data_IF_378935805751
#
_entry.id   IF_378935805751
#
_cell.length_a   1.000
_cell.length_b   1.000
_cell.length_c   1.000
_cell.angle_alpha   90.00
_cell.angle_beta   90.00
_cell.angle_gamma   90.00
#
_symmetry.space_group_name_H-M   'P 1'
#
loop_
_entity.id
_entity.type
_entity.pdbx_description
1 polymer ?
#
# COMPACT_ATOMS: atom_id res chain seq x y z
N UNK A 1 -16.53 -9.80 -3.79
CA UNK A 1 -16.65 -11.14 -4.86
C UNK A 1 -15.79 -11.09 -5.26
N UNK A 2 -15.56 -10.11 -6.58
CA UNK A 2 -14.36 -10.32 -7.71
C UNK A 2 -12.88 -10.03 -7.08
N UNK A 3 -12.69 -9.94 -6.25
CA UNK A 3 -11.38 -9.55 -5.88
C UNK A 3 -10.62 -10.17 -4.43
N UNK A 4 -9.46 -10.64 -3.97
CA UNK A 4 -9.14 -10.93 -2.68
C UNK A 4 -9.40 -12.63 -2.19
N UNK A 5 -9.00 -12.79 -1.59
CA UNK A 5 -9.76 -13.77 -0.54
C UNK A 5 -11.12 -14.56 -0.92
N UNK A 6 -11.68 -13.36 -1.30
CA UNK A 6 -13.53 -13.55 -1.48
C UNK A 6 -13.24 -14.81 -2.49
N UNK A 7 -13.00 -13.89 -3.46
CA UNK A 7 -13.20 -14.69 -4.86
C UNK A 7 -12.19 -15.81 -4.77
N UNK A 8 -11.52 -16.37 -4.39
CA UNK A 8 -10.40 -17.57 -4.34
C UNK A 8 -11.10 -18.49 -3.37
N UNK A 9 -11.44 -17.94 -2.35
CA UNK A 9 -12.31 -19.16 -1.58
C UNK A 9 -13.56 -19.23 -1.85
N UNK A 10 -14.69 -18.39 -2.81
CA UNK A 10 -15.92 -18.40 -2.83
C UNK A 10 -15.69 -18.71 -4.33
N UNK A 11 -15.66 -17.79 -5.61
CA UNK A 11 -16.06 -17.60 -6.66
C UNK A 11 -15.35 -18.96 -7.38
N UNK A 12 -13.93 -18.52 -7.40
CA UNK A 12 -13.02 -19.48 -7.85
C UNK A 12 -13.57 -21.10 -7.52
N UNK A 13 -13.53 -21.43 -6.55
CA UNK A 13 -13.93 -22.34 -5.74
C UNK A 13 -15.21 -23.08 -6.78
N UNK A 14 -16.64 -22.17 -6.57
CA UNK A 14 -17.20 -22.66 -7.26
C UNK A 14 -17.48 -22.64 -8.89
N UNK A 15 -16.44 -22.03 -9.34
CA UNK A 15 -16.77 -22.49 -10.97
C UNK A 15 -15.54 -23.58 -11.16
N UNK A 16 -14.68 -24.02 -10.03
CA UNK A 16 -13.85 -25.23 -9.82
C UNK A 16 -15.05 -26.42 -9.86
N UNK A 17 -15.69 -26.25 -8.93
CA UNK A 17 -16.91 -27.16 -8.68
C UNK A 17 -18.04 -27.24 -10.01
N UNK A 18 -18.02 -26.45 -10.73
CA UNK A 18 -18.59 -26.77 -12.43
C UNK A 18 -19.90 -25.65 -12.07
N UNK A 19 -19.91 -24.33 -11.70
CA UNK A 19 -20.27 -23.34 -11.85
C UNK A 19 -20.23 -22.51 -13.11
N UNK A 20 -21.06 -22.27 -13.94
CA UNK A 20 -20.71 -21.55 -14.70
C UNK A 20 -21.60 -19.84 -14.53
N UNK A 21 -20.59 -19.01 -15.10
CA UNK A 21 -21.33 -17.37 -14.99
C UNK A 21 -21.84 -17.14 -16.37
N UNK A 22 -22.96 -17.26 -16.01
CA UNK A 22 -23.38 -16.57 -17.28
C UNK A 22 -23.64 -15.23 -17.72
N UNK A 23 -23.93 -14.21 -16.33
CA UNK A 23 -24.30 -13.12 -16.40
C UNK A 23 -23.51 -12.40 -14.92
N UNK A 24 -22.60 -11.02 -14.95
CA UNK A 24 -21.99 -10.62 -14.29
C UNK A 24 -22.12 -9.23 -14.34
N UNK A 25 -21.93 -8.12 -13.40
CA UNK A 25 -21.57 -7.49 -13.08
C UNK A 25 -20.42 -7.16 -12.04
N UNK A 26 -19.57 -6.15 -12.62
CA UNK A 26 -18.13 -5.98 -11.70
C UNK A 26 -18.33 -5.45 -10.72
N UNK A 27 -18.70 -3.82 -11.37
CA UNK A 27 -18.93 -2.82 -10.49
C UNK A 27 -19.84 -1.57 -10.57
N UNK A 28 -20.76 -1.67 -9.79
CA UNK A 28 -22.20 -0.66 -10.59
C UNK A 28 -22.14 0.47 -9.13
N UNK A 29 -22.60 1.49 -9.52
CA UNK A 29 -22.78 2.44 -8.10
C UNK A 29 -24.48 1.71 -8.01
N UNK A 30 -24.58 1.24 -6.48
CA UNK A 30 -25.73 1.83 -6.06
C UNK A 30 -27.10 2.81 -5.87
N UNK A 31 -28.07 2.07 -6.68
CA UNK A 31 -28.94 3.53 -6.94
C UNK A 31 -30.11 4.16 -5.83
N UNK A 32 -29.23 4.01 -4.63
CA UNK A 32 -30.06 4.79 -3.89
C UNK A 32 -29.20 5.78 -3.43
N UNK A 33 -29.59 7.07 -3.57
CA UNK A 33 -29.23 8.30 -3.62
C UNK A 33 -28.43 8.37 -2.27
N UNK A 34 -28.41 7.99 -1.00
CA UNK A 34 -28.16 8.17 -0.09
C UNK A 34 -26.53 7.04 0.85
N UNK A 35 -26.21 6.47 -0.32
CA UNK A 35 -25.03 5.39 -0.52
C UNK A 35 -23.94 5.75 -1.33
N UNK A 36 -23.11 6.05 -0.68
CA UNK A 36 -22.22 6.05 -2.23
C UNK A 36 -21.41 4.57 -2.02
N UNK A 37 -21.68 3.39 -2.81
CA UNK A 37 -21.32 2.33 -2.60
C UNK A 37 -21.16 1.26 -3.76
N UNK A 38 -20.40 0.83 -4.17
CA UNK A 38 -20.59 0.13 -5.54
C UNK A 38 -20.92 -1.37 -4.87
N UNK A 39 -21.75 -1.88 -6.20
CA UNK A 39 -22.16 -3.81 -5.62
C UNK A 39 -21.60 -4.43 -6.94
N UNK A 40 -20.85 -5.72 -7.03
CA UNK A 40 -20.67 -6.75 -7.82
C UNK A 40 -21.99 -8.12 -7.79
N UNK A 41 -22.35 -8.17 -8.56
CA UNK A 41 -23.37 -9.18 -8.73
C UNK A 41 -23.14 -10.17 -10.07
N UNK A 42 -23.22 -11.64 -9.41
CA UNK A 42 -23.32 -12.50 -10.32
C UNK A 42 -24.45 -13.34 -10.55
N UNK A 43 -24.75 -13.94 -11.58
CA UNK A 43 -25.75 -14.98 -12.03
C UNK A 43 -25.22 -16.35 -13.12
N UNK A 44 -25.71 -17.45 -12.23
CA UNK A 44 -24.81 -18.33 -13.17
C UNK A 44 -25.50 -19.66 -12.86
N UNK A 45 -25.39 -20.83 -13.76
CA UNK A 45 -25.77 -21.99 -13.38
C UNK A 45 -24.78 -23.20 -13.16
N UNK A 46 -25.26 -24.16 -12.42
CA UNK A 46 -24.46 -24.89 -11.43
C UNK A 46 -24.19 -26.25 -12.40
N UNK A 47 -24.68 -26.24 -13.51
CA UNK A 47 -24.92 -27.35 -14.65
C UNK A 47 -23.88 -26.48 -15.88
N UNK A 48 -22.83 -27.41 -16.53
CA UNK A 48 -22.78 -26.98 -17.94
C UNK A 48 -23.25 -26.06 -18.97
N UNK A 49 -23.18 -24.96 -19.12
CA UNK A 49 -24.32 -23.97 -19.93
C UNK A 49 -23.60 -24.26 -21.64
N UNK A 50 -24.57 -24.37 -22.26
CA UNK A 50 -23.81 -24.72 -23.91
C UNK A 50 -23.65 -23.55 -24.22
N UNK A 51 -22.58 -23.33 -25.30
CA UNK A 51 -21.62 -22.26 -25.55
C UNK A 51 -22.24 -21.53 -26.72
N UNK A 52 -23.67 -22.22 -27.21
CA UNK A 52 -24.92 -20.95 -27.73
C UNK A 52 -25.47 -19.76 -26.93
N UNK A 53 -25.68 -20.21 -25.72
CA UNK A 53 -26.26 -19.54 -24.70
C UNK A 53 -25.75 -17.69 -24.48
N UNK A 54 -25.87 -17.01 -24.97
CA UNK A 54 -25.30 -15.46 -24.54
C UNK A 54 -25.10 -15.34 -22.94
N UNK A 55 -23.47 -14.94 -23.15
CA UNK A 55 -23.31 -14.62 -21.58
C UNK A 55 -22.72 -12.94 -21.70
N UNK A 56 -23.21 -12.22 -20.37
CA UNK A 56 -23.37 -10.30 -20.34
C UNK A 56 -22.19 -10.78 -19.38
N UNK A 57 -21.04 -9.95 -19.81
CA UNK A 57 -20.24 -9.26 -18.78
C UNK A 57 -20.96 -7.42 -18.41
N UNK A 58 -21.03 -6.45 -17.92
CA UNK A 58 -21.52 -5.15 -17.46
C UNK A 58 -21.98 -4.63 -19.26
N UNK A 59 -22.99 -5.38 -19.47
CA UNK A 59 -23.90 -5.38 -20.61
C UNK A 59 -23.73 -5.77 -21.52
N UNK A 60 -22.32 -6.21 -21.92
CA UNK A 60 -21.91 -6.84 -23.11
C UNK A 60 -21.58 -8.08 -23.42
N UNK A 61 -22.56 -8.31 -24.22
CA UNK A 61 -22.21 -9.71 -25.01
C UNK A 61 -20.95 -10.52 -25.12
N UNK A 62 -20.71 -11.53 -24.35
CA UNK A 62 -19.49 -12.05 -24.06
C UNK A 62 -19.43 -13.52 -24.43
N UNK A 63 -18.02 -13.99 -24.66
CA UNK A 63 -18.20 -15.90 -24.77
C UNK A 63 -18.33 -16.96 -23.64
N UNK A 64 -17.39 -15.93 -22.61
CA UNK A 64 -17.33 -16.89 -20.94
C UNK A 64 -16.97 -15.30 -20.52
N UNK A 65 -16.98 -15.58 -19.24
CA UNK A 65 -17.01 -14.77 -18.27
C UNK A 65 -16.14 -15.48 -17.06
N UNK A 66 -14.64 -14.53 -17.05
CA UNK A 66 -13.71 -15.12 -15.94
C UNK A 66 -14.61 -14.67 -14.40
N UNK A 67 -13.15 -15.44 -13.18
CA UNK A 67 -14.16 -15.26 -12.04
C UNK A 67 -13.95 -13.67 -11.38
N UNK A 68 -13.29 -12.98 -11.84
CA UNK A 68 -12.70 -11.36 -12.21
C UNK A 68 -14.36 -10.52 -12.67
N UNK A 69 -15.31 -11.48 -12.84
CA UNK A 69 -16.79 -10.72 -14.16
C UNK A 69 -16.28 -10.04 -14.80
N UNK A 70 -14.87 -10.71 -15.20
CA UNK A 70 -14.41 -10.21 -17.13
C UNK A 70 -14.73 -11.02 -18.06
N UNK A 71 -14.53 -10.33 -19.51
CA UNK A 71 -14.84 -11.39 -20.54
C UNK A 71 -13.72 -11.99 -20.42
N UNK A 72 -13.56 -13.40 -19.94
CA UNK A 72 -12.00 -14.39 -20.37
C UNK A 72 -11.84 -14.78 -21.13
N UNK A 73 -10.39 -13.86 -20.99
CA UNK A 73 -9.26 -13.83 -21.79
C UNK A 73 -8.54 -15.01 -21.78
N UNK A 74 -6.80 -14.85 -22.31
CA UNK A 74 -5.95 -16.01 -22.95
C UNK A 74 -5.45 -16.58 -21.24
N UNK A 75 -5.56 -15.73 -20.57
CA UNK A 75 -4.87 -16.13 -19.27
C UNK A 75 -5.85 -16.25 -18.30
N UNK A 76 -5.90 -17.57 -17.36
CA UNK A 76 -6.58 -17.67 -16.28
C UNK A 76 -5.94 -17.87 -14.71
N UNK A 77 -6.71 -17.39 -13.88
CA UNK A 77 -6.05 -17.71 -12.45
C UNK A 77 -5.43 -16.86 -12.29
N UNK A 78 -4.80 -16.67 -11.25
CA UNK A 78 -3.70 -15.66 -9.70
C UNK A 78 -2.91 -15.72 -10.23
N UNK A 79 -1.95 -14.38 -10.53
CA UNK A 79 -0.23 -14.89 -10.98
C UNK A 79 0.35 -15.15 -10.09
N UNK A 80 1.22 -15.96 -10.31
CA UNK A 80 1.95 -16.53 -8.86
C UNK A 80 3.01 -15.61 -9.10
N UNK A 81 3.58 -15.47 -7.42
CA UNK A 81 4.37 -14.74 -6.69
C UNK A 81 6.00 -15.04 -7.81
N UNK A 82 6.43 -14.14 -8.11
CA UNK A 82 8.19 -14.54 -8.64
C UNK A 82 9.10 -14.25 -7.55
N UNK A 83 10.13 -14.84 -7.72
CA UNK A 83 11.51 -15.25 -6.27
C UNK A 83 12.10 -13.86 -6.21
N UNK A 84 12.39 -13.15 -7.05
CA UNK A 84 13.15 -12.07 -7.49
C UNK A 84 12.36 -10.96 -7.23
N UNK A 85 11.04 -10.87 -7.04
CA UNK A 85 10.15 -9.89 -6.20
C UNK A 85 10.15 -10.07 -5.13
N UNK A 86 10.87 -10.57 -4.22
CA UNK A 86 10.78 -10.88 -2.99
C UNK A 86 11.34 -10.09 -1.99
N UNK A 87 10.81 -9.60 -0.90
CA UNK A 87 11.81 -8.55 0.37
C UNK A 87 12.28 -7.29 -0.67
N UNK A 88 11.34 -6.76 -1.32
CA UNK A 88 11.96 -5.25 -1.79
C UNK A 88 10.86 -4.50 -1.38
N UNK A 89 9.74 -4.99 -1.46
CA UNK A 89 8.35 -4.17 -0.69
C UNK A 89 8.25 -4.22 0.18
N UNK A 90 7.93 -3.16 1.18
CA UNK A 90 7.77 -3.50 2.60
C UNK A 90 6.51 -2.74 3.14
N UNK A 91 5.83 -2.83 3.52
CA UNK A 91 4.64 -2.12 4.56
C UNK A 91 5.31 -1.23 5.45
N UNK A 92 4.87 -0.01 5.47
CA UNK A 92 5.07 1.19 6.39
C UNK A 92 5.28 0.83 7.87
N UNK A 93 5.41 1.67 9.17
CA UNK A 93 5.35 1.28 10.63
C UNK A 93 3.74 1.26 10.68
N UNK A 94 3.54 0.79 11.98
CA UNK A 94 2.08 1.01 12.25
C UNK A 94 2.36 1.59 13.76
N UNK A 95 1.82 2.80 14.02
CA UNK A 95 1.97 3.52 15.29
C UNK A 95 1.28 2.75 16.56
N UNK A 96 -0.23 2.90 16.52
CA UNK A 96 -1.07 2.24 17.43
C UNK A 96 -1.27 3.32 18.80
N UNK A 97 -0.96 4.70 18.24
CA UNK A 97 -1.18 5.31 19.31
C UNK A 97 -1.18 7.09 18.98
N UNK A 98 -2.16 7.84 18.98
CA UNK A 98 -1.73 9.21 18.58
C UNK A 98 -0.72 10.68 19.23
N UNK A 99 -0.54 9.83 20.12
CA UNK A 99 0.56 10.22 21.16
C UNK A 99 1.92 10.51 20.59
N UNK A 100 2.07 9.69 19.82
CA UNK A 100 3.33 9.55 18.67
C UNK A 100 3.49 10.80 17.50
N UNK A 101 2.29 11.48 17.18
CA UNK A 101 2.83 12.42 16.07
C UNK A 101 2.71 13.33 16.84
N UNK A 102 3.40 14.46 16.24
CA UNK A 102 3.69 16.02 16.21
C UNK A 102 3.23 16.64 15.22
N UNK A 103 2.95 18.00 15.54
CA UNK A 103 3.30 18.38 14.22
C UNK A 103 4.49 18.86 13.86
N UNK A 104 4.81 19.92 12.85
CA UNK A 104 6.10 20.40 12.70
C UNK A 104 6.91 21.31 13.50
N UNK A 105 6.03 22.28 13.55
CA UNK A 105 6.37 23.39 14.97
C UNK A 105 6.93 23.05 16.08
N UNK A 106 6.42 21.79 16.71
CA UNK A 106 6.11 21.13 17.90
C UNK A 106 7.57 19.91 17.82
N UNK A 107 7.89 19.45 16.76
CA UNK A 107 9.31 18.78 16.52
C UNK A 107 10.45 19.54 16.89
N UNK A 108 10.13 20.80 15.78
CA UNK A 108 11.80 22.03 15.63
C UNK A 108 11.59 22.47 16.84
N UNK A 109 10.10 22.90 17.40
CA UNK A 109 10.65 23.84 18.96
C UNK A 109 11.39 22.57 20.33
N UNK A 110 10.94 21.08 19.70
CA UNK A 110 11.95 20.51 20.55
C UNK A 110 13.29 19.65 20.70
N UNK A 111 13.60 19.81 19.49
CA UNK A 111 14.91 20.11 18.73
C UNK A 111 15.65 21.22 18.97
N UNK A 112 15.18 22.24 18.94
CA UNK A 112 15.60 23.70 19.45
C UNK A 112 15.88 24.09 21.23
N UNK A 113 14.88 22.94 21.91
CA UNK A 113 15.57 22.92 23.03
C UNK A 113 16.30 22.11 23.86
N UNK A 114 16.16 20.80 23.13
CA UNK A 114 17.45 19.85 23.31
C UNK A 114 17.34 19.03 22.03
N UNK A 115 18.44 19.14 20.85
CA UNK A 115 19.33 18.97 20.01
C UNK A 115 19.51 17.57 20.00
N UNK A 116 19.63 16.70 21.16
CA UNK A 116 19.19 15.34 20.73
C UNK A 116 17.92 14.84 20.54
N UNK A 117 16.90 15.81 20.57
CA UNK A 117 15.46 15.09 20.63
C UNK A 117 15.49 15.10 18.79
N UNK A 118 16.89 15.45 18.02
CA UNK A 118 16.61 14.78 16.70
C UNK A 118 16.94 13.91 15.97
N UNK A 119 17.84 12.56 17.43
CA UNK A 119 17.66 11.03 17.17
C UNK A 119 16.38 10.57 17.48
N UNK A 120 15.05 10.93 17.89
CA UNK A 120 14.22 10.51 18.16
C UNK A 120 13.03 10.78 17.18
N UNK A 121 13.44 11.96 16.54
CA UNK A 121 11.93 12.56 16.03
C UNK A 121 12.64 12.79 14.30
N UNK A 122 11.50 12.45 13.52
CA UNK A 122 11.32 12.25 11.85
C UNK A 122 10.55 12.63 11.32
N UNK A 123 10.27 13.37 10.28
CA UNK A 123 9.03 13.43 9.37
C UNK A 123 8.72 11.88 9.26
N UNK A 124 6.50 12.47 9.67
CA UNK A 124 6.22 10.99 8.74
C UNK A 124 5.17 11.11 8.35
N UNK A 125 5.69 10.12 6.79
CA UNK A 125 5.32 10.39 5.65
C UNK A 125 4.33 9.30 5.19
N UNK A 126 2.96 9.57 5.36
CA UNK A 126 2.05 8.99 5.42
C UNK A 126 0.65 9.34 3.39
N UNK A 127 -0.28 8.01 3.22
CA UNK A 127 -0.93 8.11 2.49
C UNK A 127 -1.43 9.20 2.07
N UNK A 128 -1.83 10.06 2.81
CA UNK A 128 -2.84 11.38 2.22
C UNK A 128 -1.92 12.48 1.82
N UNK A 129 -0.30 12.61 2.46
CA UNK A 129 0.60 13.50 1.99
C UNK A 129 0.86 12.61 0.63
N UNK A 130 1.02 11.65 0.17
CA UNK A 130 1.11 11.53 -0.94
C UNK A 130 0.32 11.89 -2.00
N UNK A 131 -0.96 11.48 -1.61
CA UNK A 131 -2.15 12.26 -2.18
C UNK A 131 -2.75 13.47 -2.69
N UNK A 132 -2.06 14.14 -1.78
CA UNK A 132 -2.35 15.52 -1.51
C UNK A 132 -1.53 17.05 -1.66
N UNK A 133 0.24 16.12 -1.51
CA UNK A 133 0.60 17.41 -1.70
C UNK A 133 1.76 17.31 -2.43
N UNK A 134 1.79 18.20 -3.39
CA UNK A 134 2.39 18.30 -4.95
C UNK A 134 4.39 17.63 -4.60
N UNK A 135 4.58 18.43 -3.63
CA UNK A 135 6.04 17.88 -3.19
C UNK A 135 6.55 16.75 -2.61
N UNK A 136 5.42 15.46 -1.99
CA UNK A 136 5.38 14.70 -0.87
C UNK A 136 6.16 14.80 0.03
N UNK A 137 6.07 15.77 0.78
CA UNK A 137 6.30 16.48 1.81
C UNK A 137 5.72 15.80 3.19
N UNK A 138 6.35 15.41 3.83
CA UNK A 138 5.56 14.83 4.97
C UNK A 138 4.69 16.06 5.82
N UNK A 139 3.73 15.88 6.68
CA UNK A 139 2.76 17.00 7.02
C UNK A 139 3.26 17.25 8.23
N UNK A 140 3.07 15.80 9.15
CA UNK A 140 3.78 15.67 10.41
C UNK A 140 5.11 15.16 10.59
N UNK A 141 5.60 15.12 11.94
CA UNK A 141 6.37 14.32 12.81
C UNK A 141 5.60 13.41 14.04
N UNK A 142 7.07 12.42 13.47
CA UNK A 142 6.58 11.54 14.85
C UNK A 142 7.82 11.27 15.81
N UNK A 143 7.76 10.80 17.15
CA UNK A 143 8.43 10.36 18.30
C UNK A 143 8.78 8.55 17.96
N UNK A 144 9.97 8.89 17.32
CA UNK A 144 10.45 6.99 17.07
C UNK A 144 11.20 6.73 17.92
N UNK A 145 10.91 6.25 19.06
CA UNK A 145 12.28 5.26 19.89
C UNK A 145 13.38 3.90 19.29
N UNK A 146 12.14 3.37 17.90
CA UNK A 146 12.69 2.29 17.28
C UNK A 146 13.18 1.16 18.28
N UNK A 147 14.48 0.15 18.47
CA UNK A 147 14.75 -0.47 19.18
C UNK A 147 15.13 -0.13 20.62
N UNK A 148 15.56 0.84 20.97
CA UNK A 148 15.21 1.80 22.35
C UNK A 148 15.00 1.02 23.10
N UNK A 149 15.72 0.46 24.46
CA UNK A 149 14.72 -0.18 25.65
C UNK A 149 13.81 1.25 26.42
N UNK A 150 13.46 1.39 27.46
CA UNK A 150 12.28 2.14 27.99
C UNK A 150 13.57 2.74 29.04
N UNK A 151 14.66 2.56 29.34
CA UNK A 151 15.30 3.48 30.02
C UNK A 151 16.10 4.10 29.13
N UNK A 152 16.80 3.76 27.50
CA UNK A 152 17.16 4.75 26.87
C UNK A 152 16.13 5.63 26.32
N UNK A 153 14.92 5.33 26.18
CA UNK A 153 14.08 6.75 25.55
C UNK A 153 13.50 7.36 26.14
N UNK A 154 13.53 7.05 27.47
CA UNK A 154 13.70 8.01 28.88
C UNK A 154 14.67 9.27 29.02
N UNK A 155 15.80 9.16 28.25
CA UNK A 155 16.54 10.29 27.97
C UNK A 155 16.26 11.03 27.39
N UNK A 156 15.06 11.11 26.53
CA UNK A 156 14.34 12.11 25.58
C UNK A 156 13.61 12.76 26.34
N UNK A 157 13.43 13.48 27.59
CA UNK A 157 12.65 13.43 28.44
C UNK A 157 11.14 14.40 27.68
N UNK A 158 11.46 15.47 26.68
CA UNK A 158 9.67 15.84 25.97
C UNK A 158 9.45 14.49 25.53
N UNK A 159 9.86 13.78 24.87
CA UNK A 159 9.49 12.95 23.54
C UNK A 159 8.59 12.12 24.57
N UNK A 160 9.48 11.08 25.50
CA UNK A 160 9.19 10.05 26.26
C UNK A 160 8.12 10.49 26.89
N UNK A 161 8.02 11.96 27.80
CA UNK A 161 7.09 11.64 28.39
C UNK A 161 5.74 12.17 27.70
N UNK A 162 5.51 12.85 26.47
CA UNK A 162 4.29 12.55 25.79
C UNK A 162 3.72 11.28 25.33
N UNK A 163 4.61 10.35 24.72
CA UNK A 163 4.51 9.07 24.89
C UNK A 163 3.52 8.44 25.99
N UNK A 164 4.54 8.65 27.02
CA UNK A 164 3.95 8.46 28.16
C UNK A 164 2.74 8.64 28.64
N UNK A 165 2.18 10.06 28.29
CA UNK A 165 1.14 10.69 28.61
C UNK A 165 -0.29 9.93 27.94
N UNK A 166 0.55 10.24 26.48
CA UNK A 166 -0.77 10.64 25.88
C UNK A 166 -1.03 8.78 24.83
N UNK A 167 0.34 7.88 25.09
CA UNK A 167 -0.42 6.79 24.95
C UNK A 167 -0.14 5.32 25.64
N UNK A 168 0.35 5.58 26.82
CA UNK A 168 0.62 4.34 28.27
C UNK A 168 -0.29 3.95 28.26
N UNK A 169 -1.19 4.90 28.55
CA UNK A 169 -2.72 4.59 29.22
C UNK A 169 -3.77 3.79 27.76
N UNK A 170 -3.51 4.13 27.15
CA UNK A 170 -4.69 3.48 25.89
C UNK A 170 -3.61 1.84 25.68
N UNK A 171 -2.65 2.05 25.65
CA UNK A 171 -1.77 0.85 25.50
C UNK A 171 -1.85 -0.49 26.47
N UNK A 172 -1.65 0.13 27.72
CA UNK A 172 -2.14 -0.74 29.04
C UNK A 172 -2.77 -1.49 28.55
N UNK A 173 -4.25 -0.93 28.52
CA UNK A 173 -5.84 -1.79 28.09
C UNK A 173 -5.60 -2.58 27.13
N UNK A 174 -4.74 -2.63 26.69
CA UNK A 174 -4.70 -3.54 24.61
C UNK A 174 -4.60 -5.19 25.55
N UNK A 175 -5.61 -5.82 24.42
CA UNK A 175 -5.46 -7.46 24.77
C UNK A 175 -4.06 -8.07 24.38
N UNK A 176 -3.02 -6.95 23.49
CA UNK A 176 -1.63 -7.84 23.01
C UNK A 176 -0.62 -7.39 24.08
N UNK A 177 -0.15 -8.66 24.95
CA UNK A 177 0.67 -8.04 25.85
C UNK A 177 2.33 -7.36 25.09
N UNK A 178 2.48 -7.88 24.17
CA UNK A 178 3.99 -6.72 23.30
C UNK A 178 3.36 -5.78 23.42
N UNK A 179 2.28 -5.40 23.09
CA UNK A 179 1.98 -3.91 23.44
C UNK A 179 2.13 -3.50 24.48
N UNK A 180 1.73 -3.70 25.38
CA UNK A 180 1.27 -3.05 26.90
C UNK A 180 3.27 -3.28 27.42
N UNK A 181 3.85 -4.21 26.82
CA UNK A 181 5.30 -4.45 27.60
C UNK A 181 6.14 -3.25 26.84
N UNK A 182 5.96 -3.08 25.61
CA UNK A 182 6.68 -2.12 25.02
C UNK A 182 5.79 -1.22 24.63
N UNK A 183 4.78 -0.19 25.04
CA UNK A 183 4.62 0.91 25.11
C UNK A 183 4.30 2.03 24.04
N UNK A 184 5.86 2.28 24.89
CA UNK A 184 7.09 3.60 24.06
C UNK A 184 7.46 2.77 22.98
N UNK A 185 7.24 2.37 22.24
CA UNK A 185 7.66 1.68 20.61
C UNK A 185 6.36 1.43 19.72
N UNK A 186 6.57 1.37 18.72
CA UNK A 186 5.89 1.32 17.73
C UNK A 186 4.96 -0.10 17.77
N UNK A 187 3.84 -0.30 17.26
CA UNK A 187 3.27 -1.37 17.15
C UNK A 187 3.85 -2.55 16.08
N UNK A 188 4.26 -1.74 15.42
CA UNK A 188 5.19 -2.47 14.36
C UNK A 188 5.63 -1.50 13.43
N UNK A 189 7.34 -1.74 13.88
CA UNK A 189 8.66 -0.66 13.92
C UNK A 189 9.14 -1.48 12.51
N UNK A 190 8.91 -2.11 11.85
CA UNK A 190 9.44 -2.77 10.59
C UNK A 190 11.05 -2.74 10.00
N UNK A 191 11.71 -3.68 11.39
CA UNK A 191 13.04 -3.91 11.35
C UNK A 191 13.36 -4.07 10.09
N UNK A 192 12.44 -4.96 9.02
CA UNK A 192 13.10 -5.24 8.03
C UNK A 192 13.13 -4.64 6.99
N UNK A 193 12.38 -3.48 6.74
CA UNK A 193 12.28 -2.20 6.09
C UNK A 193 13.51 -1.11 6.41
N UNK A 194 13.62 -0.98 7.46
CA UNK A 194 14.48 -0.30 8.17
C UNK A 194 16.29 -0.52 7.54
N UNK A 195 16.43 -1.88 7.68
CA UNK A 195 17.80 -2.70 7.55
C UNK A 195 17.69 -2.85 5.72
N UNK A 196 16.79 -2.83 4.39
CA UNK A 196 16.94 -2.63 3.63
C UNK A 196 17.25 -1.44 3.00
N UNK A 197 16.45 -0.56 3.82
CA UNK A 197 16.62 0.84 3.14
C UNK A 197 17.82 1.95 3.92
N UNK A 198 18.72 0.80 4.83
CA UNK A 198 19.97 1.36 5.59
C UNK A 198 20.84 2.15 4.78
N UNK A 199 21.25 1.74 3.71
CA UNK A 199 22.19 2.43 2.76
C UNK A 199 21.67 2.94 1.59
N UNK A 200 20.70 3.54 1.23
CA UNK A 200 19.99 4.17 0.39
C UNK A 200 19.48 5.37 1.06
N UNK A 201 20.64 7.05 0.05
CA UNK A 201 19.82 8.08 0.16
C UNK A 201 18.16 8.24 0.10
N UNK A 202 17.73 7.61 -1.04
CA UNK A 202 16.12 7.85 -1.46
C UNK A 202 15.61 6.50 -1.48
N UNK A 203 14.10 6.50 -1.33
CA UNK A 203 13.54 5.04 -2.02
C UNK A 203 12.27 5.38 -2.61
N UNK A 204 11.82 4.57 -3.46
CA UNK A 204 10.53 4.93 -4.10
C UNK A 204 9.12 4.39 -2.88
N UNK A 205 8.21 5.14 -3.05
CA UNK A 205 6.91 4.63 -2.23
C UNK A 205 5.84 5.20 -2.63
N UNK A 206 4.79 4.29 -2.52
CA UNK A 206 3.63 4.35 -3.07
C UNK A 206 2.19 4.25 -2.33
N UNK A 207 1.33 5.01 -2.17
CA UNK A 207 0.15 4.89 -1.03
C UNK A 207 -0.41 4.12 -1.57
N UNK A 208 -0.65 3.17 -0.35
CA UNK A 208 -1.58 2.22 0.01
C UNK A 208 -2.75 2.11 -0.82
N UNK A 209 -3.32 3.29 -0.85
CA UNK A 209 -5.20 3.25 -1.55
C UNK A 209 -4.70 4.79 -2.33
N UNK A 210 -4.77 4.76 -3.30
CA UNK A 210 -4.58 5.96 -4.38
C UNK A 210 -5.86 6.18 -5.61
N UNK A 211 -5.82 7.29 -5.86
CA UNK A 211 -6.50 7.38 -7.91
C UNK A 211 -5.78 6.76 -8.71
N UNK A 212 -4.17 6.93 -8.68
CA UNK A 212 -3.21 6.24 -10.05
C UNK A 212 -2.04 5.71 -8.47
N UNK A 213 -1.54 4.48 -9.79
CA UNK A 213 -0.48 3.82 -8.94
C UNK A 213 1.02 3.74 -9.77
N UNK A 214 1.19 5.18 -8.67
CA UNK A 214 2.32 6.19 -9.44
C UNK A 214 3.07 6.06 -8.23
N UNK A 215 4.12 5.61 -8.50
CA UNK A 215 5.44 5.39 -6.99
C UNK A 215 6.16 6.75 -7.31
N UNK A 216 6.82 7.62 -6.26
CA UNK A 216 7.54 8.78 -6.34
C UNK A 216 8.31 8.57 -5.46
N UNK A 217 9.89 9.28 -5.27
CA UNK A 217 11.12 9.28 -5.06
C UNK A 217 10.86 10.08 -3.42
N UNK A 218 11.27 9.77 -2.90
CA UNK A 218 11.50 10.60 -1.57
C UNK A 218 12.85 10.17 -1.13
N UNK A 219 13.11 11.13 0.27
CA UNK A 219 14.01 10.81 1.36
C UNK A 219 14.29 9.58 2.33
N UNK A 220 14.84 8.64 1.97
CA UNK A 220 14.85 7.22 3.26
C UNK A 220 14.47 7.76 4.84
N UNK A 221 14.80 9.14 5.23
CA UNK A 221 15.22 9.69 6.50
C UNK A 221 13.52 9.94 7.32
N UNK A 222 12.59 9.55 6.14
CA UNK A 222 10.96 9.80 6.73
C UNK A 222 10.56 8.64 7.46
N UNK A 223 10.09 8.55 8.60
CA UNK A 223 9.07 7.24 8.92
C UNK A 223 7.91 7.18 8.06
N UNK A 224 8.01 5.99 7.76
CA UNK A 224 6.43 5.50 6.78
C UNK A 224 5.14 5.24 7.07
N UNK A 225 4.16 5.37 7.11
CA UNK A 225 3.11 5.17 7.33
C UNK A 225 2.77 3.73 7.30
N UNK A 226 1.84 3.29 7.83
CA UNK A 226 1.58 1.75 7.07
C UNK A 226 0.29 1.78 6.28
N UNK A 227 0.03 3.30 5.77
CA UNK A 227 -0.62 3.92 4.72
C UNK A 227 0.39 3.62 3.40
N UNK A 228 1.43 3.47 3.45
CA UNK A 228 2.73 3.98 2.15
C UNK A 228 3.57 2.30 2.53
N UNK A 229 3.33 2.26 1.16
CA UNK A 229 4.37 1.15 0.84
C UNK A 229 5.69 1.37 0.44
N UNK A 230 6.84 0.94 0.70
CA UNK A 230 8.39 1.01 0.35
C UNK A 230 8.82 0.19 -0.40
N UNK A 231 9.48 0.64 -2.05
CA UNK A 231 10.34 -0.14 -2.59
C UNK A 231 11.60 0.50 -2.23
N UNK A 232 12.47 -0.92 -1.36
CA UNK A 232 14.06 -0.77 -1.07
C UNK A 232 14.76 -0.54 -2.20
N UNK A 233 14.77 0.01 -3.03
CA UNK A 233 15.57 0.97 -3.95
C UNK A 233 15.20 2.39 -4.44
N UNK A 234 16.31 2.70 -4.85
CA UNK A 234 16.42 4.48 -5.22
C UNK A 234 17.51 3.86 -7.05
N UNK A 235 16.23 3.36 -7.76
CA UNK A 235 16.64 2.47 -9.15
C UNK A 235 15.69 3.12 -10.31
N UNK A 236 16.05 3.95 -10.80
CA UNK A 236 15.18 4.66 -11.56
C UNK A 236 14.72 4.16 -13.00
N UNK A 237 15.52 3.01 -13.30
CA UNK A 237 14.52 1.75 -13.99
C UNK A 237 13.55 1.05 -13.31
N UNK A 238 13.74 1.05 -12.24
CA UNK A 238 12.76 0.57 -11.42
C UNK A 238 11.69 1.53 -11.64
N UNK A 239 11.59 3.15 -11.10
CA UNK A 239 10.67 3.84 -11.36
C UNK A 239 9.76 4.12 -12.75
N UNK A 240 10.74 3.67 -13.43
CA UNK A 240 10.23 3.95 -14.96
C UNK A 240 9.50 2.59 -14.88
N UNK A 241 9.66 1.19 -14.49
CA UNK A 241 8.76 0.36 -15.18
C UNK A 241 7.74 0.35 -14.08
N UNK A 242 7.74 0.73 -12.58
CA UNK A 242 6.52 0.97 -11.76
C UNK A 242 5.83 2.08 -12.03
N UNK A 243 6.22 3.34 -12.93
CA UNK A 243 5.05 4.39 -13.23
C UNK A 243 4.62 3.98 -14.88
N UNK A 244 5.09 2.66 -15.46
CA UNK A 244 4.36 2.47 -16.88
C UNK A 244 2.56 1.95 -16.41
N UNK A 245 2.24 2.16 -17.63
CA UNK A 245 0.65 1.83 -17.86
C UNK A 245 0.30 0.15 -17.67
N UNK A 246 1.73 -0.81 -17.91
CA UNK A 246 1.73 -2.14 -17.54
C UNK A 246 1.33 -2.47 -16.06
N UNK A 247 2.14 -1.65 -15.50
CA UNK A 247 2.19 -1.82 -13.97
C UNK A 247 1.03 -1.27 -13.45
N UNK A 248 0.17 -0.62 -14.05
CA UNK A 248 -0.89 0.25 -13.25
C UNK A 248 -2.24 -0.30 -14.16
N UNK A 249 -1.56 -1.14 -14.98
CA UNK A 249 -3.18 -1.94 -15.17
C UNK A 249 -2.96 -3.38 -14.62
N UNK A 250 -2.05 -3.77 -14.33
CA UNK A 250 -1.62 -5.13 -13.21
C UNK A 250 -1.95 -4.62 -11.80
N UNK A 251 -1.61 -3.18 -11.37
CA UNK A 251 -2.07 -3.28 -10.04
C UNK A 251 -3.70 -3.07 -10.06
N UNK A 252 -4.21 -2.42 -11.06
CA UNK A 252 -5.50 -2.65 -10.73
C UNK A 252 -6.60 -4.08 -11.05
N UNK A 253 -5.89 -4.65 -11.80
CA UNK A 253 -6.12 -6.29 -12.58
C UNK A 253 -6.21 -6.89 -10.95
N UNK A 254 -5.04 -6.76 -10.20
CA UNK A 254 -4.83 -8.08 -9.16
C UNK A 254 -4.67 -7.76 -8.37
N UNK A 255 -4.52 -5.93 -7.87
CA UNK A 255 -4.75 -5.53 -6.72
C UNK A 255 -6.36 -5.62 -5.78
N UNK A 256 -6.63 -5.07 -4.75
CA UNK A 256 -7.69 -4.93 -4.29
C UNK A 256 -8.19 -3.52 -4.66
N UNK A 257 -9.41 -3.33 -4.17
CA UNK A 257 -10.43 -2.46 -4.73
C UNK A 257 -10.92 -1.97 -3.07
N UNK A 258 -10.93 -0.43 -2.71
CA UNK A 258 -11.11 -0.06 -1.96
C UNK A 258 -12.49 1.40 -2.21
N UNK A 259 -13.69 1.03 -2.33
CA UNK A 259 -14.38 2.24 -3.28
C UNK A 259 -14.00 1.87 -4.85
N UNK A 260 -13.70 2.84 -4.86
CA UNK A 260 -13.51 3.41 -6.62
C UNK A 260 -11.78 3.68 -6.58
N UNK A 261 -11.09 3.39 -5.84
CA UNK A 261 -9.54 3.54 -5.83
C UNK A 261 -9.04 2.11 -5.77
N UNK A 262 -8.01 2.02 -6.38
CA UNK A 262 -6.98 1.00 -6.26
C UNK A 262 -6.36 0.69 -5.06
N UNK A 263 -6.44 -0.30 -4.53
CA UNK A 263 -5.75 -0.66 -3.25
C UNK A 263 -4.49 -1.08 -3.87
N UNK A 264 -3.36 -0.72 -3.50
CA UNK A 264 -1.98 -1.55 -3.99
C UNK A 264 -1.58 -2.70 -2.45
N UNK A 265 -1.72 -3.88 -3.02
CA UNK A 265 -0.98 -4.99 -2.54
C UNK A 265 0.47 -5.32 -2.82
N UNK A 266 1.41 -5.42 -2.25
CA UNK A 266 2.61 -5.97 -2.90
C UNK A 266 2.38 -7.42 -3.12
N UNK A 267 1.95 -8.05 -2.31
CA UNK A 267 1.78 -9.74 -2.16
C UNK A 267 1.15 -10.03 -3.82
N UNK A 268 -0.19 -9.27 -4.02
CA UNK A 268 -0.53 -9.41 -5.40
C UNK A 268 -0.39 -8.67 -6.91
N UNK A 269 -0.05 -7.87 -6.30
CA UNK A 269 0.40 -6.66 -7.64
C UNK A 269 2.16 -6.90 -7.88
N UNK A 270 3.31 -6.24 -6.73
CA UNK A 270 4.45 -5.91 -7.20
C UNK A 270 5.14 -7.81 -7.20
N UNK A 271 4.78 -8.45 -6.20
CA UNK A 271 5.06 -9.84 -6.19
C UNK A 271 5.00 -10.78 -7.42
N UNK A 272 4.05 -10.22 -8.23
CA UNK A 272 3.49 -11.10 -9.09
C UNK A 272 4.04 -10.51 -10.53
N UNK A 273 4.37 -9.32 -10.52
CA UNK A 273 4.71 -8.40 -11.30
C UNK A 273 5.79 -8.84 -12.56
N UNK A 274 5.67 -9.28 -13.56
CA UNK A 274 7.15 -9.53 -14.82
C UNK A 274 8.08 -8.36 -14.43
N UNK A 275 8.59 -7.95 -14.11
CA UNK A 275 9.37 -6.86 -14.45
C UNK A 275 10.66 -6.88 -15.82
N UNK A 276 10.46 -6.36 -16.71
CA UNK A 276 12.05 -6.44 -17.65
C UNK A 276 13.28 -6.60 -16.92
N UNK A 277 14.07 -7.14 -17.52
CA UNK A 277 15.61 -6.84 -17.41
C UNK A 277 15.81 -5.61 -17.28
N UNK A 278 16.74 -5.16 -16.31
CA UNK A 278 17.08 -3.34 -16.50
C UNK A 278 17.95 -2.93 -18.00
N UNK A 279 17.75 -2.10 -18.07
CA UNK A 279 18.69 -1.25 -19.21
C UNK A 279 18.42 0.20 -19.18
N UNK A 280 20.09 1.04 -19.74
CA UNK A 280 20.53 2.13 -19.95
C UNK A 280 19.01 3.02 -20.45
N UNK A 281 18.30 2.65 -21.49
CA UNK A 281 17.23 3.31 -21.57
C UNK A 281 16.48 3.52 -20.67
N UNK A 282 16.03 2.54 -19.97
CA UNK A 282 14.86 2.18 -18.87
C UNK A 282 15.01 3.47 -17.68
N UNK A 283 16.74 3.27 -17.23
CA UNK A 283 17.38 4.13 -16.55
C UNK A 283 17.04 5.82 -16.75
N UNK A 284 17.59 5.54 -18.06
CA UNK A 284 17.48 7.49 -18.41
C UNK A 284 15.90 7.70 -18.73
N UNK A 285 14.64 7.16 -18.98
CA UNK A 285 13.34 7.57 -19.08
C UNK A 285 12.81 7.75 -17.58
N UNK A 286 13.84 6.74 -16.81
CA UNK A 286 13.33 7.10 -14.95
C UNK A 286 13.84 8.31 -14.80
N UNK A 287 15.07 8.42 -15.12
CA UNK A 287 15.45 9.69 -14.51
C UNK A 287 14.75 11.20 -14.78
N UNK A 288 14.54 10.81 -16.73
CA UNK A 288 13.76 11.65 -17.21
C UNK A 288 12.60 12.16 -16.88
N UNK A 289 11.47 11.28 -16.53
CA UNK A 289 10.18 11.38 -15.48
C UNK A 289 10.35 11.65 -13.96
N UNK A 290 11.51 11.44 -13.54
CA UNK A 290 11.58 12.04 -11.79
C UNK A 290 11.83 13.11 -12.14
N UNK A 291 12.98 14.01 -12.82
CA UNK A 291 13.00 15.12 -13.46
C UNK A 291 12.25 16.10 -13.83
N UNK A 292 11.02 15.90 -14.47
CA UNK A 292 9.65 16.51 -14.98
C UNK A 292 8.91 16.58 -13.85
N UNK A 293 8.81 15.29 -13.05
CA UNK A 293 7.80 15.15 -11.79
C UNK A 293 8.82 16.64 -10.65
N UNK A 294 9.44 16.86 -10.75
CA UNK A 294 10.20 17.81 -9.89
C UNK A 294 9.75 19.27 -10.31
N UNK A 295 9.89 19.46 -11.66
CA UNK A 295 10.25 20.79 -12.30
C UNK A 295 8.55 21.04 -12.31
N UNK A 296 7.58 20.31 -12.16
CA UNK A 296 5.88 20.47 -12.63
C UNK A 296 5.49 20.49 -10.99
N UNK A 297 6.03 19.75 -9.99
CA UNK A 297 5.89 20.17 -8.65
C UNK A 297 6.56 20.98 -7.82
#
# INVERSE_FOLDING_TARGET
MAQGDTREVGLDAMVADGFTITRAIQSRSWPAASANLEYAAVWGARDEVAEDVPRVADDVAVRRISTLLEPEGRVQGKPLQLSENKGIVFEGCKLHGMGFILSSDEAQTWVALDPRNAEVLSPYLNGEDLNSRPDNSASRWVIDFNARSEAESAKFSLPFRRVQEDVKPERLTNNRKVYRDLWWQFAERRPALRAAIADLSEVLVIAVTSKSVMPVRVSRDHVFSNTVDVFATDDFGAQAVLSSSLHQMWAITYGSGMRNDPRYTPSDVFETFPRPMPTDSLEQVGRDLDHERRNIM
#
